data_IF_169881832599
#
_entry.id   IF_169881832599
#
_cell.length_a   1.000
_cell.length_b   1.000
_cell.length_c   1.000
_cell.angle_alpha   90.00
_cell.angle_beta   90.00
_cell.angle_gamma   90.00
#
_symmetry.space_group_name_H-M   'P 1'
#
loop_
_entity.id
_entity.type
_entity.pdbx_description
1 polymer ?
#
# COMPACT_ATOMS: atom_id res chain seq x y z
N UNK A 1 -27.68 10.12 -12.57
CA UNK A 1 -27.34 8.89 -12.49
C UNK A 1 -25.99 8.66 -12.83
N UNK A 2 -25.12 9.86 -13.06
CA UNK A 2 -23.63 10.09 -13.38
C UNK A 2 -22.67 10.21 -12.56
N UNK A 3 -23.26 9.95 -10.52
CA UNK A 3 -22.82 10.37 -9.97
C UNK A 3 -22.97 9.02 -9.01
N UNK A 4 -22.17 7.91 -9.26
CA UNK A 4 -22.00 7.03 -8.55
C UNK A 4 -20.94 6.14 -7.81
N UNK A 5 -20.49 5.96 -7.10
CA UNK A 5 -18.64 5.41 -6.76
C UNK A 5 -18.57 4.19 -7.68
N UNK A 6 -19.52 3.97 -8.40
CA UNK A 6 -19.22 2.48 -9.39
C UNK A 6 -18.57 3.26 -10.75
N UNK A 7 -19.18 4.19 -11.40
CA UNK A 7 -18.63 5.51 -12.34
C UNK A 7 -17.69 6.27 -11.52
N UNK A 8 -17.21 6.27 -10.80
CA UNK A 8 -15.80 6.79 -9.88
C UNK A 8 -14.92 5.59 -9.83
N UNK A 9 -15.41 5.00 -9.50
CA UNK A 9 -13.88 3.86 -9.95
C UNK A 9 -13.57 3.01 -11.16
N UNK A 10 -14.52 3.51 -12.15
CA UNK A 10 -14.16 3.27 -13.41
C UNK A 10 -12.97 4.26 -13.78
N UNK A 11 -13.53 5.88 -13.46
CA UNK A 11 -12.61 7.17 -13.93
C UNK A 11 -11.33 6.72 -13.25
N UNK A 12 -11.21 6.86 -12.48
CA UNK A 12 -9.92 6.48 -11.40
C UNK A 12 -8.98 5.48 -12.32
N UNK A 13 -9.52 3.93 -12.31
CA UNK A 13 -9.01 3.25 -13.02
C UNK A 13 -8.83 3.45 -14.42
N UNK A 14 -9.43 4.18 -15.28
CA UNK A 14 -8.83 4.44 -16.20
C UNK A 14 -7.61 5.71 -16.17
N UNK A 15 -7.91 6.53 -15.21
CA UNK A 15 -6.39 7.06 -15.19
C UNK A 15 -5.34 6.85 -14.46
N UNK A 16 -5.24 6.02 -13.43
CA UNK A 16 -4.98 5.87 -12.94
C UNK A 16 -3.92 4.35 -12.79
N UNK A 17 -4.86 3.43 -13.54
CA UNK A 17 -4.33 1.72 -13.69
C UNK A 17 -4.84 1.30 -12.07
N UNK A 18 -4.98 2.35 -10.76
CA UNK A 18 -5.21 1.27 -9.55
C UNK A 18 -6.71 0.99 -9.43
N UNK A 19 -6.87 -0.32 -9.20
CA UNK A 19 -8.51 -0.79 -9.25
C UNK A 19 -8.46 -0.66 -7.66
N UNK A 20 -9.56 -0.10 -7.57
CA UNK A 20 -10.37 0.51 -6.16
C UNK A 20 -11.06 -0.79 -5.74
N UNK A 21 -11.00 -1.73 -5.92
CA UNK A 21 -11.72 -3.20 -5.82
C UNK A 21 -10.78 -3.80 -5.36
N UNK A 22 -9.61 -3.91 -5.19
CA UNK A 22 -8.58 -4.40 -4.62
C UNK A 22 -8.53 -3.80 -2.69
N UNK A 23 -9.31 -3.30 -2.76
CA UNK A 23 -9.33 -2.42 -1.22
C UNK A 23 -10.77 -2.75 -0.68
N UNK A 24 -10.99 -2.52 0.46
CA UNK A 24 -12.26 -2.85 1.24
C UNK A 24 -12.84 -1.70 1.06
N UNK A 25 -14.21 -1.79 0.14
CA UNK A 25 -14.66 -0.98 -0.02
C UNK A 25 -15.34 0.29 0.57
N UNK A 26 -15.63 0.08 2.05
CA UNK A 26 -16.66 0.58 3.31
C UNK A 26 -15.41 1.54 3.32
N UNK A 27 -13.81 1.00 3.71
CA UNK A 27 -12.67 1.57 4.51
C UNK A 27 -12.45 3.43 3.19
N UNK A 28 -11.91 2.45 1.66
CA UNK A 28 -11.66 3.33 0.83
C UNK A 28 -13.17 4.50 0.76
N UNK A 29 -13.99 3.96 0.51
CA UNK A 29 -15.21 5.09 0.10
C UNK A 29 -15.52 6.08 1.19
N UNK A 30 -15.25 5.71 2.86
CA UNK A 30 -15.21 6.48 3.60
C UNK A 30 -13.96 7.98 3.36
N UNK A 31 -12.65 7.00 2.96
CA UNK A 31 -11.90 8.02 2.91
C UNK A 31 -11.70 8.94 1.60
N UNK A 32 -12.19 8.40 0.94
CA UNK A 32 -12.39 9.62 -0.59
C UNK A 32 -13.66 10.42 -0.09
N UNK A 33 -14.37 10.04 -0.07
CA UNK A 33 -15.43 10.92 0.95
C UNK A 33 -15.11 12.14 1.72
N UNK A 34 -14.33 11.63 2.65
CA UNK A 34 -13.38 12.76 3.22
C UNK A 34 -12.93 13.51 2.85
N UNK A 35 -11.65 13.34 1.72
CA UNK A 35 -10.83 13.81 1.00
C UNK A 35 -11.96 14.68 0.18
N UNK A 36 -12.81 14.38 -0.83
CA UNK A 36 -13.83 15.43 -1.66
C UNK A 36 -14.05 16.26 -0.94
N UNK A 37 -14.72 16.20 0.29
CA UNK A 37 -15.37 16.83 1.75
C UNK A 37 -14.34 17.68 2.09
N UNK A 38 -12.98 17.51 2.36
CA UNK A 38 -11.89 18.36 2.27
C UNK A 38 -11.85 19.77 1.36
N UNK A 39 -12.06 19.35 0.25
CA UNK A 39 -11.85 20.37 -0.89
C UNK A 39 -13.29 20.82 -1.25
N UNK A 40 -13.94 20.98 -0.88
CA UNK A 40 -15.69 21.25 -0.68
C UNK A 40 -15.90 21.39 -2.07
N UNK A 41 -15.52 19.68 -2.39
CA UNK A 41 -16.66 19.03 -3.37
C UNK A 41 -17.98 18.20 -3.14
N UNK A 42 -18.50 18.30 -3.94
CA UNK A 42 -19.92 17.50 -3.60
C UNK A 42 -20.17 16.26 -4.18
N UNK A 43 -19.82 16.36 -5.30
CA UNK A 43 -19.99 14.99 -6.50
C UNK A 43 -18.63 14.31 -6.64
N UNK A 44 -18.96 13.10 -7.09
CA UNK A 44 -17.57 12.48 -7.74
C UNK A 44 -17.05 12.72 -9.02
N UNK A 45 -18.82 12.86 -9.53
CA UNK A 45 -18.30 13.59 -10.97
C UNK A 45 -17.41 14.85 -11.23
N UNK A 46 -18.10 15.76 -10.24
CA UNK A 46 -17.02 16.91 -10.26
C UNK A 46 -15.62 17.06 -9.56
N UNK A 47 -14.99 16.31 -8.60
CA UNK A 47 -14.34 15.88 -8.24
C UNK A 47 -13.55 15.30 -9.49
N UNK A 48 -13.82 14.37 -10.64
CA UNK A 48 -13.34 13.74 -11.59
C UNK A 48 -12.90 14.36 -12.49
N UNK A 49 -13.54 15.90 -13.07
CA UNK A 49 -13.48 17.08 -13.46
C UNK A 49 -12.39 17.96 -13.13
N UNK A 50 -11.83 17.76 -11.62
CA UNK A 50 -10.92 18.45 -11.37
C UNK A 50 -9.68 17.92 -11.07
N UNK A 51 -9.59 16.57 -11.02
CA UNK A 51 -8.31 15.75 -10.79
C UNK A 51 -8.05 15.66 -11.96
N UNK A 52 -8.79 15.14 -13.39
CA UNK A 52 -8.48 16.05 -14.67
C UNK A 52 -7.71 17.21 -15.05
N UNK A 53 -7.69 18.06 -14.53
CA UNK A 53 -7.09 19.65 -14.49
C UNK A 53 -6.78 19.93 -14.14
N UNK A 54 -6.49 19.37 -12.26
CA UNK A 54 -5.52 19.70 -11.07
C UNK A 54 -4.93 18.96 -11.29
N UNK A 55 -3.21 18.88 -11.55
CA UNK A 55 -2.30 17.67 -11.28
C UNK A 55 -1.52 17.81 -9.62
N UNK A 56 -1.85 18.83 -9.05
CA UNK A 56 -1.74 18.97 -7.77
C UNK A 56 -2.33 18.39 -6.78
N UNK A 57 -3.90 18.41 -7.35
CA UNK A 57 -4.77 17.88 -6.62
C UNK A 57 -4.92 16.48 -7.09
N UNK A 58 -4.45 15.92 -8.24
CA UNK A 58 -4.63 14.55 -8.88
C UNK A 58 -3.09 13.74 -7.73
N UNK A 59 -1.95 14.44 -7.83
CA UNK A 59 -0.46 13.17 -7.22
C UNK A 59 -1.28 13.66 -5.33
N UNK A 60 -1.93 14.46 -4.70
CA UNK A 60 -2.61 14.23 -3.94
C UNK A 60 -3.43 13.39 -3.46
N UNK A 61 -4.40 13.04 -4.80
CA UNK A 61 -5.45 11.63 -4.10
C UNK A 61 -5.13 10.69 -4.76
N UNK A 62 -3.68 10.63 -5.87
CA UNK A 62 -3.42 9.22 -5.31
C UNK A 62 -2.48 8.87 -4.11
N UNK A 63 -1.69 10.13 -4.13
CA UNK A 63 -0.63 9.44 -2.63
C UNK A 63 -1.62 9.30 -1.79
N UNK A 64 -3.13 9.91 -1.51
CA UNK A 64 -3.78 9.47 -0.34
C UNK A 64 -4.63 8.29 -0.23
N UNK A 65 -4.61 7.61 -1.40
CA UNK A 65 -5.35 6.27 -2.11
C UNK A 65 -4.05 4.93 -1.56
N UNK A 66 -3.01 5.68 -2.49
CA UNK A 66 -1.91 4.38 -1.63
C UNK A 66 -1.39 4.74 -0.42
N UNK A 67 -1.87 3.75 0.32
CA UNK A 67 -1.19 3.46 1.63
C UNK A 67 0.34 3.26 1.95
N UNK A 68 0.93 4.34 1.97
CA UNK A 68 2.38 5.15 1.89
C UNK A 68 2.57 4.28 3.41
N UNK A 69 2.51 3.95 4.42
CA UNK A 69 2.69 3.80 5.70
C UNK A 69 3.34 2.36 5.57
N UNK A 70 5.20 2.80 5.90
CA UNK A 70 5.62 1.59 6.05
C UNK A 70 6.31 1.78 6.80
N UNK A 71 7.18 0.46 8.37
CA UNK A 71 7.84 0.97 9.16
C UNK A 71 8.83 -0.33 9.39
N UNK A 72 10.00 0.56 9.87
CA UNK A 72 10.58 -0.99 10.64
C UNK A 72 10.20 -1.89 11.53
N UNK A 73 10.43 -3.32 10.78
CA UNK A 73 9.71 -4.03 12.42
C UNK A 73 8.02 -3.69 12.30
N UNK A 74 7.20 -3.51 11.22
CA UNK A 74 5.72 -3.43 11.66
C UNK A 74 5.43 -4.68 11.90
N UNK A 75 4.59 -4.43 13.06
CA UNK A 75 4.26 -5.75 13.82
C UNK A 75 5.15 -6.46 14.51
N UNK A 76 5.68 -5.52 15.36
CA UNK A 76 6.90 -7.13 16.04
C UNK A 76 6.49 -8.09 16.06
N UNK A 77 5.57 -8.65 16.45
CA UNK A 77 5.20 -10.06 16.87
C UNK A 77 5.52 -10.91 15.58
N UNK A 78 5.25 -10.36 14.35
CA UNK A 78 5.26 -11.06 13.17
C UNK A 78 6.73 -11.31 13.15
N UNK A 79 7.60 -10.63 13.61
CA UNK A 79 8.93 -10.59 13.16
C UNK A 79 9.85 -11.26 14.16
N UNK A 80 9.28 -11.29 15.14
CA UNK A 80 9.53 -12.50 16.17
C UNK A 80 9.11 -14.12 15.80
N UNK A 81 8.10 -14.39 15.49
CA UNK A 81 7.71 -15.39 14.68
C UNK A 81 8.87 -15.83 13.42
N UNK A 82 9.10 -14.78 12.62
CA UNK A 82 10.02 -15.27 11.53
C UNK A 82 11.17 -15.56 12.01
N UNK A 83 11.36 -15.07 13.10
CA UNK A 83 13.03 -14.75 13.40
C UNK A 83 13.05 -16.33 14.57
N UNK A 84 12.39 -17.19 15.41
CA UNK A 84 12.46 -17.91 15.91
C UNK A 84 12.34 -19.31 15.47
N UNK A 85 10.71 -19.29 14.83
CA UNK A 85 10.40 -20.30 14.16
C UNK A 85 10.69 -20.44 12.55
N UNK A 86 10.36 -19.50 11.88
CA UNK A 86 10.14 -19.66 10.25
C UNK A 86 11.73 -19.52 9.75
N UNK A 87 12.64 -18.80 10.26
CA UNK A 87 13.71 -18.87 9.50
C UNK A 87 14.54 -19.74 9.94
N UNK A 88 14.54 -20.13 11.04
CA UNK A 88 15.63 -21.62 11.40
C UNK A 88 14.98 -22.83 10.78
N UNK A 89 13.64 -23.25 10.30
CA UNK A 89 12.69 -23.89 9.68
C UNK A 89 13.27 -24.13 8.36
N UNK A 90 13.50 -22.69 7.56
CA UNK A 90 13.81 -22.26 6.29
C UNK A 90 15.05 -22.56 6.00
N UNK A 91 15.97 -22.36 6.92
CA UNK A 91 17.65 -22.79 7.07
C UNK A 91 17.78 -24.29 7.23
N UNK A 92 17.04 -24.85 7.66
CA UNK A 92 17.09 -26.41 7.80
C UNK A 92 16.72 -27.08 6.83
N UNK A 93 15.85 -26.82 6.04
CA UNK A 93 15.13 -27.26 5.02
C UNK A 93 15.80 -27.03 3.81
N UNK A 94 16.42 -25.96 3.38
CA UNK A 94 16.95 -25.15 1.92
C UNK A 94 18.15 -24.59 2.42
N UNK A 95 18.98 -24.91 3.75
CA UNK A 95 20.07 -23.82 3.45
C UNK A 95 19.95 -22.42 3.70
N UNK A 96 21.04 -21.44 3.32
CA UNK A 96 21.13 -20.31 4.34
C UNK A 96 20.72 -19.67 2.62
N UNK A 97 20.70 -19.98 1.43
CA UNK A 97 20.75 -19.35 0.25
C UNK A 97 19.09 -19.12 -0.06
N UNK A 98 18.49 -18.64 0.52
CA UNK A 98 17.41 -18.18 1.02
C UNK A 98 16.65 -16.89 -0.13
N UNK A 99 16.04 -17.13 -1.42
CA UNK A 99 15.25 -16.43 -2.20
C UNK A 99 14.01 -15.66 -1.62
N UNK A 100 14.20 -14.45 -0.88
CA UNK A 100 12.91 -13.71 -0.31
C UNK A 100 12.38 -12.33 -1.17
N UNK A 101 10.89 -12.73 -1.08
CA UNK A 101 10.12 -11.27 -1.98
C UNK A 101 9.57 -10.78 -0.97
N UNK A 102 9.68 -9.33 -0.92
CA UNK A 102 8.74 -8.26 -0.25
C UNK A 102 7.90 -7.80 -0.69
N UNK A 103 6.61 -7.85 -1.34
CA UNK A 103 5.61 -7.75 -2.16
C UNK A 103 5.16 -6.39 -1.60
N UNK A 104 4.82 -5.82 -2.15
CA UNK A 104 4.42 -3.75 -2.28
C UNK A 104 5.27 -3.30 -1.25
N UNK A 105 6.60 -3.17 -0.95
CA UNK A 105 7.96 -2.94 0.04
C UNK A 105 7.56 -1.58 0.78
N UNK A 106 6.48 -0.37 0.06
CA UNK A 106 6.43 0.82 -0.25
C UNK A 106 7.82 1.38 -0.20
N UNK A 107 7.91 2.56 0.73
CA UNK A 107 9.38 2.95 1.28
C UNK A 107 10.65 1.71 1.56
N UNK A 108 10.59 0.98 1.40
CA UNK A 108 11.66 0.19 1.67
C UNK A 108 11.81 -0.01 3.28
N UNK A 109 11.07 0.06 3.98
CA UNK A 109 11.21 -0.12 5.44
C UNK A 109 11.09 -1.69 5.86
N UNK A 110 10.40 -2.78 5.13
CA UNK A 110 10.29 -3.49 5.12
C UNK A 110 11.41 -4.58 4.87
N UNK A 111 11.66 -4.61 3.72
CA UNK A 111 12.78 -5.22 3.00
C UNK A 111 14.42 -5.03 4.01
N UNK A 112 14.25 -4.10 4.30
CA UNK A 112 15.53 -3.62 5.25
C UNK A 112 15.82 -4.52 6.70
N UNK A 113 14.28 -4.06 7.04
CA UNK A 113 14.08 -4.74 8.56
C UNK A 113 14.69 -6.56 7.92
N UNK A 114 14.21 -7.03 7.46
CA UNK A 114 14.37 -8.22 6.59
C UNK A 114 15.79 -8.43 6.34
N UNK A 115 16.44 -7.52 6.39
CA UNK A 115 18.01 -7.49 5.84
C UNK A 115 18.92 -7.55 7.03
N UNK A 116 18.34 -6.63 8.23
CA UNK A 116 18.71 -7.02 9.45
C UNK A 116 18.42 -7.96 10.17
N UNK A 117 17.43 -8.51 10.22
CA UNK A 117 17.05 -9.58 10.72
C UNK A 117 18.21 -11.17 10.27
N UNK A 118 18.46 -10.75 9.14
CA UNK A 118 19.33 -12.18 8.54
C UNK A 118 20.55 -11.73 8.96
N UNK A 119 20.67 -11.08 9.10
CA UNK A 119 22.47 -10.56 9.42
C UNK A 119 22.43 -10.53 10.67
N UNK A 120 21.85 -11.06 11.78
CA UNK A 120 21.47 -11.76 13.02
C UNK A 120 22.11 -13.42 12.62
N UNK A 121 21.84 -13.78 11.25
CA UNK A 121 21.70 -15.37 11.41
C UNK A 121 23.25 -15.75 10.01
N UNK A 122 23.49 -14.82 9.32
CA UNK A 122 24.99 -14.45 8.20
C UNK A 122 25.30 -13.37 8.33
N UNK A 123 26.50 -13.03 8.03
CA UNK A 123 27.01 -11.72 7.56
C UNK A 123 26.70 -10.98 6.59
N UNK A 124 26.63 -9.73 6.87
CA UNK A 124 26.42 -8.75 5.29
C UNK A 124 28.11 -8.85 4.98
N UNK A 125 27.63 -9.61 3.41
CA UNK A 125 29.26 -9.70 3.12
C UNK A 125 29.45 -8.23 3.14
#
# INVERSE_FOLDING_TARGET
>A
MLDSYEVFKQSIYNMTKIDLNSYKERQMKRRIDALISKHGITSYADYVIKLKKDKVLFDEFVNYITINVSEFFRNPDQWNLLEKEVLPNLFEHFGKNLKIWSAACSTGDEPYSMVMLLSKFMPLS
#
